data_IF_929561243532
#
_entry.id   IF_929561243532
#
_cell.length_a   1.000
_cell.length_b   1.000
_cell.length_c   1.000
_cell.angle_alpha   90.00
_cell.angle_beta   90.00
_cell.angle_gamma   90.00
#
_symmetry.space_group_name_H-M   'P 1'
#
loop_
_entity.id
_entity.type
_entity.pdbx_description
1 polymer ?
#
# COMPACT_ATOMS: atom_id res chain seq x y z
N UNK A 1 -5.55 21.32 -19.12
CA UNK A 1 -5.26 19.82 -18.48
C UNK A 1 -4.24 19.33 -19.56
N UNK A 2 -3.56 18.52 -18.36
CA UNK A 2 -2.17 18.00 -18.56
C UNK A 2 -2.75 16.65 -19.59
N UNK A 3 -3.39 16.11 -20.08
CA UNK A 3 -3.90 15.07 -20.62
C UNK A 3 -2.76 14.33 -21.10
N UNK A 4 -1.43 14.83 -20.76
CA UNK A 4 -0.23 14.30 -22.03
C UNK A 4 1.11 13.54 -21.17
N UNK A 5 0.62 13.71 -19.56
CA UNK A 5 1.30 13.00 -18.37
C UNK A 5 0.87 11.59 -18.18
N UNK A 6 1.31 10.84 -18.72
CA UNK A 6 0.78 9.39 -18.16
C UNK A 6 1.64 8.92 -17.37
N UNK A 7 2.88 8.92 -16.96
CA UNK A 7 3.71 8.61 -16.17
C UNK A 7 4.32 9.42 -15.41
N UNK A 8 5.03 9.32 -14.19
CA UNK A 8 5.67 9.57 -13.38
C UNK A 8 7.06 10.27 -14.13
N UNK A 9 7.85 8.94 -14.96
CA UNK A 9 8.59 9.91 -15.73
C UNK A 9 8.39 10.75 -16.79
N UNK A 10 7.08 10.63 -17.46
CA UNK A 10 6.75 12.01 -18.49
C UNK A 10 6.84 13.56 -17.71
N UNK A 11 6.49 13.25 -16.45
CA UNK A 11 6.86 14.38 -15.20
C UNK A 11 8.19 15.14 -15.17
N UNK A 12 9.16 14.28 -14.76
CA UNK A 12 10.66 14.02 -14.62
C UNK A 12 10.72 14.58 -16.24
N UNK A 13 10.80 13.96 -17.32
CA UNK A 13 11.17 14.28 -18.16
C UNK A 13 10.99 16.12 -18.71
N UNK A 14 9.77 16.39 -18.61
CA UNK A 14 9.32 17.74 -18.56
C UNK A 14 9.92 18.74 -17.76
N UNK A 15 10.19 18.48 -16.42
CA UNK A 15 11.30 19.41 -15.39
C UNK A 15 12.30 19.46 -15.52
N UNK A 16 13.25 18.23 -15.96
CA UNK A 16 14.22 18.23 -15.72
C UNK A 16 15.05 17.16 -16.35
N UNK A 17 14.51 17.22 -17.96
CA UNK A 17 15.18 16.65 -18.92
C UNK A 17 15.48 15.24 -18.56
N UNK A 18 15.50 14.75 -20.28
CA UNK A 18 15.66 13.23 -20.49
C UNK A 18 16.47 11.85 -19.08
N UNK A 19 17.41 12.90 -19.28
CA UNK A 19 19.09 12.17 -18.52
C UNK A 19 18.30 11.72 -16.80
N UNK A 20 17.37 12.74 -15.94
CA UNK A 20 16.46 12.62 -14.92
C UNK A 20 15.44 11.68 -15.35
N UNK A 21 14.50 11.93 -16.26
CA UNK A 21 13.60 10.63 -16.20
C UNK A 21 14.47 9.68 -16.27
N UNK A 22 15.52 9.03 -17.19
CA UNK A 22 16.32 8.08 -17.39
C UNK A 22 16.20 7.18 -15.85
N UNK A 23 17.02 8.55 -15.05
CA UNK A 23 17.38 7.64 -13.78
C UNK A 23 16.23 7.48 -12.71
N UNK A 24 15.18 7.94 -12.63
CA UNK A 24 13.73 8.20 -11.96
C UNK A 24 13.43 6.66 -12.49
N UNK A 25 13.53 6.69 -13.94
CA UNK A 25 12.59 5.22 -14.38
C UNK A 25 13.11 4.07 -13.77
N UNK A 26 14.68 4.09 -13.93
CA UNK A 26 15.46 3.24 -13.73
C UNK A 26 14.73 2.54 -11.96
N UNK A 27 15.10 3.87 -11.51
CA UNK A 27 15.07 3.67 -9.79
C UNK A 27 13.20 3.05 -9.51
N UNK A 28 12.72 3.48 -10.48
CA UNK A 28 11.25 3.11 -9.92
C UNK A 28 10.88 1.53 -10.72
N UNK A 29 11.50 0.79 -11.59
CA UNK A 29 11.39 0.10 -12.23
C UNK A 29 12.27 -1.24 -10.81
N UNK A 30 13.21 -0.69 -10.50
CA UNK A 30 13.85 -1.62 -9.14
C UNK A 30 13.17 -1.48 -8.44
N UNK A 31 12.84 -0.83 -7.41
CA UNK A 31 11.65 -0.07 -6.78
C UNK A 31 10.26 -1.42 -6.66
N UNK A 32 9.74 -1.43 -8.11
CA UNK A 32 9.01 -2.13 -8.24
C UNK A 32 9.25 -3.88 -8.19
N UNK A 33 9.84 -4.08 -8.54
CA UNK A 33 10.20 -5.31 -8.70
C UNK A 33 10.54 -5.83 -7.43
N UNK A 34 11.40 -4.98 -6.23
CA UNK A 34 11.11 -5.07 -4.95
C UNK A 34 9.53 -5.66 -4.04
N UNK A 35 8.55 -4.42 -4.49
CA UNK A 35 7.64 -4.56 -3.87
C UNK A 35 6.48 -5.70 -4.92
N UNK A 36 6.62 -6.22 -6.01
CA UNK A 36 6.24 -7.49 -6.60
C UNK A 36 6.61 -8.44 -6.24
N UNK A 37 7.76 -8.91 -5.78
CA UNK A 37 8.22 -9.76 -4.98
C UNK A 37 7.52 -9.88 -3.61
N UNK A 38 7.77 -9.17 -2.86
CA UNK A 38 7.04 -9.28 -1.50
C UNK A 38 5.46 -9.43 -1.44
N UNK A 39 4.91 -8.85 -2.34
CA UNK A 39 3.26 -9.55 -2.73
C UNK A 39 3.54 -10.71 -2.90
N UNK A 40 3.85 -11.12 -4.02
CA UNK A 40 3.71 -12.09 -3.84
C UNK A 40 4.58 -13.40 -3.35
N UNK A 41 5.10 -12.94 -2.80
CA UNK A 41 5.70 -14.11 -1.33
C UNK A 41 4.47 -13.80 -0.43
N UNK A 42 4.06 -12.64 -0.14
CA UNK A 42 2.88 -12.55 0.80
C UNK A 42 1.63 -13.44 0.30
N UNK A 43 1.23 -13.29 -0.36
CA UNK A 43 -0.13 -14.07 -1.55
C UNK A 43 0.30 -15.52 -1.47
N UNK A 44 1.57 -15.85 -1.67
CA UNK A 44 1.90 -17.60 -1.76
C UNK A 44 1.83 -17.94 -0.04
N UNK A 45 2.62 -17.48 0.80
CA UNK A 45 2.28 -17.90 1.94
C UNK A 45 0.65 -18.04 2.82
N UNK A 46 -0.30 -17.22 1.97
CA UNK A 46 -1.45 -17.35 2.56
C UNK A 46 -1.92 -18.85 1.96
N UNK A 47 -1.72 -18.44 0.49
CA UNK A 47 -2.20 -19.62 -0.36
C UNK A 47 -1.53 -21.10 0.73
N UNK A 48 -0.48 -21.16 0.79
CA UNK A 48 -0.08 -21.98 1.49
C UNK A 48 -0.85 -22.60 2.64
N UNK A 49 -1.39 -21.57 3.51
CA UNK A 49 -1.98 -22.16 4.47
C UNK A 49 -3.22 -22.53 3.84
N UNK A 50 -4.02 -22.25 3.11
CA UNK A 50 -5.05 -22.67 2.85
C UNK A 50 -5.19 -24.11 2.02
N UNK A 51 -3.78 -24.17 0.86
CA UNK A 51 -3.73 -25.50 0.35
C UNK A 51 -2.97 -26.56 0.66
N UNK A 52 -2.09 -26.31 1.87
CA UNK A 52 -0.99 -26.90 2.21
C UNK A 52 0.09 -27.51 0.72
N UNK A 53 0.27 -26.70 -0.09
CA UNK A 53 1.22 -27.12 -1.18
C UNK A 53 2.47 -26.26 -0.77
N UNK A 54 2.96 -26.47 -1.41
CA UNK A 54 4.93 -26.14 -1.68
C UNK A 54 4.61 -24.47 -1.98
N UNK A 55 5.76 -23.12 -1.28
CA UNK A 55 5.13 -22.23 -1.38
C UNK A 55 5.61 -21.71 -2.86
N UNK A 56 6.36 -22.44 -3.35
CA UNK A 56 6.72 -22.30 -4.84
C UNK A 56 5.61 -22.20 -5.92
N UNK A 57 4.87 -23.26 -5.52
CA UNK A 57 3.36 -23.42 -6.36
C UNK A 57 2.77 -22.66 -6.16
N UNK A 58 2.59 -22.12 -4.86
CA UNK A 58 1.29 -21.44 -4.09
C UNK A 58 1.35 -19.67 -4.82
N UNK A 59 3.12 -19.12 -4.89
CA UNK A 59 3.20 -18.02 -5.53
C UNK A 59 3.18 -18.06 -6.97
N UNK A 60 3.34 -18.97 -7.54
CA UNK A 60 3.10 -19.56 -9.31
C UNK A 60 1.59 -19.57 -9.69
N UNK A 61 0.63 -19.86 -8.88
CA UNK A 61 -0.69 -19.91 -8.90
C UNK A 61 -1.43 -18.63 -8.29
N UNK A 62 -0.76 -17.54 -7.58
CA UNK A 62 -1.28 -16.41 -6.88
C UNK A 62 -0.65 -15.58 -8.25
N UNK A 63 0.63 -15.79 -8.75
CA UNK A 63 0.63 -14.57 -10.00
C UNK A 63 0.05 -15.48 -10.93
N UNK A 64 -0.27 -16.40 -11.49
CA UNK A 64 -1.04 -16.73 -12.42
C UNK A 64 -2.67 -16.30 -12.53
N UNK A 65 -3.71 -16.48 -11.63
CA UNK A 65 -4.42 -15.73 -11.17
C UNK A 65 -4.45 -14.57 -11.43
N UNK A 66 -3.53 -13.40 -11.17
CA UNK A 66 -3.10 -12.24 -11.15
C UNK A 66 -3.21 -11.75 -12.46
N UNK A 67 -2.01 -11.85 -13.15
CA UNK A 67 -1.80 -11.94 -14.53
C UNK A 67 -3.50 -12.36 -15.14
N UNK A 68 -3.78 -13.19 -14.98
CA UNK A 68 -5.03 -13.12 -15.95
C UNK A 68 -6.22 -12.11 -15.62
N UNK A 69 -6.74 -11.75 -14.27
CA UNK A 69 -8.05 -10.94 -14.36
C UNK A 69 -7.16 -9.60 -14.71
N UNK A 70 -5.89 -9.25 -14.27
CA UNK A 70 -5.30 -7.99 -14.74
C UNK A 70 -5.47 -7.51 -16.37
N UNK A 71 -4.89 -8.67 -16.94
CA UNK A 71 -4.79 -8.96 -18.26
C UNK A 71 -6.27 -8.56 -19.42
N UNK A 72 -7.40 -9.81 -18.91
CA UNK A 72 -8.23 -9.43 -19.07
C UNK A 72 -9.41 -7.80 -18.77
N UNK A 73 -9.31 -7.49 -17.35
CA UNK A 73 -9.82 -6.29 -17.21
C UNK A 73 -9.38 -5.01 -16.89
N UNK A 74 -7.41 -4.74 -17.01
CA UNK A 74 -7.16 -3.46 -17.30
C UNK A 74 -7.11 -2.93 -15.51
N UNK A 75 -7.03 -1.92 -15.88
CA UNK A 75 -6.91 -1.02 -14.57
C UNK A 75 -8.26 -0.70 -13.87
N UNK A 76 -9.26 -1.04 -14.80
CA UNK A 76 -10.77 -1.04 -14.15
C UNK A 76 -11.37 -2.37 -13.27
N UNK A 77 -10.32 -3.51 -13.86
CA UNK A 77 -10.89 -4.96 -12.60
C UNK A 77 -10.25 -4.92 -11.62
N UNK A 78 -8.83 -4.12 -11.64
CA UNK A 78 -7.66 -4.00 -10.29
C UNK A 78 -8.51 -2.71 -9.39
N UNK A 79 -8.99 -1.76 -10.28
CA UNK A 79 -9.67 -0.94 -9.25
C UNK A 79 -10.79 -1.47 -8.46
N UNK A 80 -11.89 -2.14 -9.07
CA UNK A 80 -12.85 -3.18 -8.55
C UNK A 80 -12.51 -3.69 -7.72
N UNK A 81 -11.45 -4.88 -7.80
CA UNK A 81 -11.07 -5.72 -6.70
C UNK A 81 -10.29 -5.29 -5.16
N UNK A 82 -9.77 -4.33 -5.65
CA UNK A 82 -9.32 -3.26 -4.46
C UNK A 82 -10.30 -2.43 -4.02
N UNK A 83 -11.28 -2.26 -4.40
CA UNK A 83 -12.76 -1.43 -3.70
C UNK A 83 -12.79 -2.85 -2.71
N UNK A 84 -13.38 -4.34 -3.26
CA UNK A 84 -13.71 -5.18 -2.58
C UNK A 84 -12.63 -5.78 -1.54
N UNK A 85 -11.64 -5.49 -1.72
CA UNK A 85 -11.10 -6.02 -0.82
C UNK A 85 -10.77 -5.28 0.59
N UNK A 86 -10.80 -3.35 0.24
CA UNK A 86 -11.02 -2.38 1.64
C UNK A 86 -11.87 -3.21 2.01
N UNK A 87 -13.67 -3.24 1.94
CA UNK A 87 -14.40 -3.69 2.23
C UNK A 87 -14.09 -4.78 3.20
N UNK A 88 -13.64 -5.73 2.71
CA UNK A 88 -13.06 -7.14 3.62
C UNK A 88 -12.38 -6.95 4.35
N UNK A 89 -11.41 -6.30 4.40
CA UNK A 89 -9.99 -5.86 5.00
C UNK A 89 -11.39 -4.94 6.06
N UNK A 90 -11.76 -4.37 6.23
CA UNK A 90 -12.78 -3.32 6.89
C UNK A 90 -13.54 -4.15 7.91
N UNK A 91 -14.29 -4.98 7.04
CA UNK A 91 -15.38 -5.69 8.07
C UNK A 91 -14.09 -6.82 9.21
N UNK A 92 -13.43 -7.32 8.29
CA UNK A 92 -12.33 -8.24 9.04
C UNK A 92 -11.75 -8.24 10.05
N UNK A 93 -11.29 -6.87 10.37
CA UNK A 93 -10.55 -6.28 11.53
C UNK A 93 -11.84 -5.62 12.54
N UNK A 94 -12.91 -5.07 11.99
CA UNK A 94 -13.94 -5.23 13.00
C UNK A 94 -14.29 -6.49 13.48
N UNK A 95 -14.48 -7.34 12.73
CA UNK A 95 -15.03 -8.83 13.17
C UNK A 95 -13.71 -9.51 14.08
N UNK A 96 -12.46 -9.39 13.92
CA UNK A 96 -11.22 -9.60 14.71
C UNK A 96 -10.95 -8.84 16.04
N UNK A 97 -11.23 -7.24 16.03
CA UNK A 97 -11.77 -6.48 17.65
C UNK A 97 -12.54 -7.14 18.14
N UNK A 98 -14.33 -7.26 17.47
CA UNK A 98 -15.33 -7.77 18.48
C UNK A 98 -14.75 -8.89 18.94
N UNK A 99 -14.37 -9.88 18.53
CA UNK A 99 -14.36 -11.45 18.90
C UNK A 99 -13.41 -11.32 19.89
N UNK A 100 -12.06 -10.82 19.72
CA UNK A 100 -10.54 -11.03 20.54
C UNK A 100 -10.80 -10.02 21.60
N UNK A 101 -11.43 -8.86 21.74
CA UNK A 101 -11.86 -8.15 23.08
C UNK A 101 -12.82 -8.88 23.85
N UNK A 102 -12.47 -8.90 24.91
CA UNK A 102 -13.11 -9.89 25.93
C UNK A 102 -13.93 -8.83 26.46
N UNK A 103 -15.45 -9.06 26.73
CA UNK A 103 -16.35 -8.35 27.13
C UNK A 103 -16.18 -7.73 28.72
N UNK A 104 -15.71 -8.01 28.85
CA UNK A 104 -14.59 -7.41 30.48
C UNK A 104 -13.72 -6.24 29.88
N UNK A 105 -12.90 -6.27 29.07
CA UNK A 105 -11.63 -6.16 28.66
C UNK A 105 -12.10 -3.90 28.84
N UNK A 106 -11.52 -3.59 29.73
CA UNK A 106 -11.46 -1.97 30.06
C UNK A 106 -10.00 -1.14 29.88
N UNK A 107 -10.15 -0.22 29.28
CA UNK A 107 -9.18 0.60 29.07
C UNK A 107 -7.68 0.51 29.88
N UNK A 108 -8.00 0.12 30.96
CA UNK A 108 -7.48 0.53 31.78
C UNK A 108 -6.22 -1.10 32.18
N UNK A 109 -7.44 -2.21 32.09
CA UNK A 109 -6.49 -3.69 31.68
C UNK A 109 -5.41 -3.68 30.44
N UNK A 110 -6.55 -3.07 29.44
CA UNK A 110 -5.27 -3.06 27.78
C UNK A 110 -4.52 -2.40 27.96
N UNK A 111 -4.03 -1.33 29.07
CA UNK A 111 -3.00 -0.55 28.90
C UNK A 111 -1.54 -1.12 30.01
N UNK A 112 -2.29 -1.73 30.80
CA UNK A 112 -1.70 -2.88 31.57
C UNK A 112 -1.05 -3.73 31.15
N UNK A 113 -1.33 -4.60 30.06
CA UNK A 113 -1.48 -5.54 29.19
C UNK A 113 -0.19 -5.14 27.73
N UNK A 114 -0.43 -4.27 27.85
CA UNK A 114 0.90 -3.68 26.09
C UNK A 114 1.95 -3.17 27.29
N UNK A 115 3.10 -3.32 26.53
CA UNK A 115 4.22 -3.18 27.07
C UNK A 115 4.13 -1.21 26.99
N UNK A 116 4.77 -0.43 27.76
CA UNK A 116 4.92 0.75 27.88
C UNK A 116 4.90 1.36 26.29
N UNK A 117 6.23 1.24 25.40
CA UNK A 117 6.77 1.09 24.71
C UNK A 117 5.85 1.51 23.43
N UNK A 118 4.73 0.83 23.49
CA UNK A 118 3.38 0.46 22.44
C UNK A 118 2.39 1.77 22.61
N UNK A 119 2.48 2.60 24.03
CA UNK A 119 1.70 3.42 24.60
C UNK A 119 2.23 4.91 24.03
N UNK A 120 3.64 4.62 24.15
CA UNK A 120 4.08 5.77 23.58
C UNK A 120 4.36 6.65 22.21
N UNK A 121 3.89 7.05 21.77
CA UNK A 121 3.43 8.29 20.35
C UNK A 121 4.91 8.53 20.04
N UNK A 122 5.67 9.27 21.47
CA UNK A 122 6.89 10.07 21.08
C UNK A 122 7.96 8.50 21.68
N UNK A 123 9.11 9.16 20.52
CA UNK A 123 10.28 8.42 20.78
C UNK A 123 10.97 8.60 21.89
N UNK A 124 11.98 7.87 22.62
CA UNK A 124 13.13 8.15 23.80
C UNK A 124 13.59 9.20 23.43
N UNK A 125 14.29 10.25 24.58
CA UNK A 125 14.72 11.15 24.55
C UNK A 125 15.91 11.19 23.88
N UNK A 126 16.10 10.31 22.85
CA UNK A 126 17.71 9.84 22.11
C UNK A 126 17.56 10.18 20.92
N UNK A 127 18.66 10.58 20.39
CA UNK A 127 18.84 10.80 18.87
C UNK A 127 18.72 9.72 17.40
N UNK A 128 18.99 8.30 18.17
CA UNK A 128 18.67 7.01 17.31
C UNK A 128 16.75 6.89 17.35
N UNK A 129 16.14 6.94 18.11
CA UNK A 129 15.20 6.79 17.90
C UNK A 129 14.04 7.96 17.19
N UNK A 130 14.61 9.15 17.65
CA UNK A 130 13.80 10.10 17.04
C UNK A 130 14.46 10.06 15.19
N UNK A 131 15.62 9.90 14.48
CA UNK A 131 15.76 9.84 13.45
C UNK A 131 14.76 8.20 12.70
N UNK A 132 14.94 6.67 13.49
CA UNK A 132 13.76 5.91 13.12
C UNK A 132 12.75 6.72 12.83
N UNK A 133 12.13 6.82 14.11
CA UNK A 133 10.44 7.75 14.03
C UNK A 133 10.59 8.69 12.84
N UNK A 134 11.40 9.75 12.32
CA UNK A 134 10.86 10.94 11.09
C UNK A 134 11.48 9.98 10.25
N UNK A 135 12.28 8.90 10.13
CA UNK A 135 12.30 8.17 8.58
C UNK A 135 11.47 7.10 8.24
N UNK A 136 10.65 6.29 9.55
CA UNK A 136 9.49 5.62 9.21
C UNK A 136 8.29 6.51 8.70
N UNK A 137 7.50 7.81 9.44
CA UNK A 137 7.00 8.70 9.11
C UNK A 137 7.43 9.20 7.06
N UNK A 138 8.69 9.32 7.13
CA UNK A 138 9.31 10.03 6.02
C UNK A 138 8.68 8.65 4.92
N UNK A 139 9.50 7.67 5.04
CA UNK A 139 9.04 6.46 4.12
C UNK A 139 7.73 6.02 3.96
N UNK A 140 6.60 6.39 4.87
CA UNK A 140 5.33 6.36 4.54
C UNK A 140 4.64 7.32 4.15
N UNK A 141 4.93 8.22 4.41
CA UNK A 141 4.46 9.52 4.10
C UNK A 141 4.93 9.64 2.41
N UNK A 142 5.92 10.49 2.63
CA UNK A 142 6.35 10.65 0.94
C UNK A 142 7.05 9.50 -0.16
N UNK A 143 6.68 8.45 0.26
CA UNK A 143 6.71 6.89 -0.53
C UNK A 143 5.80 7.26 -1.14
N UNK A 144 5.00 7.19 -0.01
CA UNK A 144 3.17 6.81 -0.55
C UNK A 144 2.91 7.91 -1.75
N UNK A 145 3.27 9.59 -1.45
CA UNK A 145 3.01 10.99 -2.58
C UNK A 145 3.43 10.07 -3.85
N UNK A 146 4.50 9.97 -3.86
CA UNK A 146 5.67 10.37 -4.92
C UNK A 146 5.32 8.61 -6.02
N UNK A 147 4.19 7.61 -5.30
CA UNK A 147 3.86 6.40 -5.82
C UNK A 147 3.36 6.81 -7.44
N UNK A 148 3.64 5.92 -8.56
CA UNK A 148 3.41 5.71 -9.67
C UNK A 148 2.09 5.35 -10.05
N UNK A 149 1.56 4.72 -8.86
CA UNK A 149 0.03 3.82 -8.68
C UNK A 149 -0.66 5.34 -8.52
N UNK A 150 -0.43 5.87 -7.40
CA UNK A 150 -1.44 7.22 -7.09
C UNK A 150 -1.43 8.25 -8.33
N UNK A 151 -0.17 8.02 -9.02
CA UNK A 151 -0.49 8.99 -9.81
C UNK A 151 -1.52 8.48 -11.21
N UNK A 152 -1.19 7.53 -11.38
CA UNK A 152 -1.88 6.88 -12.36
C UNK A 152 -3.85 6.76 -12.01
N UNK A 153 -4.04 6.77 -10.92
CA UNK A 153 -4.78 6.40 -10.60
C UNK A 153 -5.54 8.13 -9.98
N UNK A 154 -4.98 8.66 -9.92
CA UNK A 154 -5.47 10.28 -9.97
C UNK A 154 -5.55 10.91 -11.76
N UNK A 155 -4.75 10.74 -12.68
CA UNK A 155 -4.55 11.08 -13.69
C UNK A 155 -5.65 10.67 -14.60
N UNK A 156 -6.37 8.97 -14.21
CA UNK A 156 -7.46 8.36 -14.06
C UNK A 156 -8.62 8.66 -14.04
N UNK A 157 -9.11 9.28 -13.00
CA UNK A 157 -10.00 10.25 -12.22
C UNK A 157 -10.93 10.75 -13.81
N UNK A 158 -12.61 11.35 -13.46
CA UNK A 158 -13.09 11.26 -15.12
C UNK A 158 -12.53 12.87 -14.62
N UNK A 159 -12.60 13.93 -13.57
CA UNK A 159 -12.48 15.17 -13.76
C UNK A 159 -11.59 15.55 -12.19
N UNK A 160 -11.08 16.58 -12.02
CA UNK A 160 -10.58 17.31 -11.42
C UNK A 160 -10.77 17.05 -9.53
N UNK A 161 -12.32 17.36 -9.48
CA UNK A 161 -13.14 17.72 -8.39
C UNK A 161 -13.51 15.64 -7.72
N UNK A 162 -13.23 14.86 -8.99
CA UNK A 162 -13.21 13.68 -8.58
C UNK A 162 -12.19 12.77 -7.69
N UNK A 163 -10.56 13.06 -8.61
CA UNK A 163 -9.48 12.94 -8.09
C UNK A 163 -9.47 13.32 -6.49
N UNK A 164 -10.14 15.03 -6.72
CA UNK A 164 -9.69 15.25 -5.25
C UNK A 164 -10.60 14.86 -3.95
N UNK A 165 -11.79 14.57 -4.62
CA UNK A 165 -12.62 13.91 -3.52
C UNK A 165 -12.39 12.71 -3.03
N UNK A 166 -11.84 11.63 -3.90
CA UNK A 166 -11.50 10.50 -3.78
C UNK A 166 -10.38 10.19 -3.24
N UNK A 167 -9.05 11.17 -3.18
CA UNK A 167 -7.59 11.43 -2.41
C UNK A 167 -8.24 11.57 -1.10
N UNK A 168 -9.08 12.98 -0.70
CA UNK A 168 -9.52 12.61 0.71
C UNK A 168 -10.29 11.54 1.28
N UNK A 169 -11.33 11.29 0.59
CA UNK A 169 -12.07 10.24 1.38
C UNK A 169 -11.29 9.20 1.77
N UNK A 170 -9.90 8.66 0.75
CA UNK A 170 -8.98 7.78 0.97
C UNK A 170 -8.05 8.21 2.06
N UNK A 171 -8.00 9.24 2.21
CA UNK A 171 -6.89 9.56 3.66
C UNK A 171 -7.73 9.88 5.06
N UNK A 172 -9.13 10.22 4.58
CA UNK A 172 -10.15 10.21 6.32
C UNK A 172 -10.16 8.53 6.75
N UNK A 173 -10.15 7.70 5.78
CA UNK A 173 -10.68 6.16 6.00
C UNK A 173 -8.65 5.48 6.70
#
# INVERSE_FOLDING_TARGET
>A
CSSDLLTLGDLFHRNFGRKIEMIASILMTLSFVGYIAAQLLALGMMLQMLLHGSLLTCMALALIIVLLYTTAGGMLAVSLTDFFQSIMIIIGLTMVAIFLTPHDMNWTRLSQSLPESHLRFWPENEWIPWLNWIASWMALGVGSIVSQDIFQRVNAARNEKSAMTSSLAGAGL
#
